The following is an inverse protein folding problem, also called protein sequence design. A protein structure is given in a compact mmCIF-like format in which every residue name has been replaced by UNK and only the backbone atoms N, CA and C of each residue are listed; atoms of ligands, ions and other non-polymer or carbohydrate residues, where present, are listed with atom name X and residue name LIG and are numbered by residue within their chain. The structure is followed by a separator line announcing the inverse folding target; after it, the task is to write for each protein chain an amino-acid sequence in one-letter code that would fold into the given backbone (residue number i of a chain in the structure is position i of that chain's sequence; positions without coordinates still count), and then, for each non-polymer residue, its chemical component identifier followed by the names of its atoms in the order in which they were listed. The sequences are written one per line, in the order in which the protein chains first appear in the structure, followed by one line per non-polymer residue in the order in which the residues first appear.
data_IF_219422196898
#
_entry.id   IF_219422196898
#
_cell.length_a   1.000
_cell.length_b   1.000
_cell.length_c   1.000
_cell.angle_alpha   90.00
_cell.angle_beta   90.00
_cell.angle_gamma   90.00
#
_symmetry.space_group_name_H-M   'P 1'
#
loop_
_entity.id
_entity.type
_entity.pdbx_description
1 polymer ?
#
# COMPACT_ATOMS: atom_id res chain seq x y z
N UNK A 1 -20.88 6.61 31.49
CA UNK A 1 -19.24 5.92 31.26
C UNK A 1 -18.99 6.36 29.42
N UNK A 2 -18.59 7.70 29.27
CA UNK A 2 -18.00 7.54 28.32
C UNK A 2 -17.17 6.81 27.58
N UNK A 3 -17.10 6.15 25.93
CA UNK A 3 -16.12 5.75 25.73
C UNK A 3 -15.06 6.57 25.17
N UNK A 4 -14.06 6.80 25.91
CA UNK A 4 -13.05 7.24 25.53
C UNK A 4 -11.93 6.78 23.81
N UNK A 5 -12.18 8.09 23.15
CA UNK A 5 -11.48 7.85 21.74
C UNK A 5 -10.03 7.45 22.12
N UNK A 6 -9.77 5.94 21.86
CA UNK A 6 -8.50 5.59 22.12
C UNK A 6 -7.95 6.49 21.29
N UNK A 7 -6.44 7.18 21.95
CA UNK A 7 -5.53 8.31 20.78
C UNK A 7 -4.68 7.19 20.10
N UNK A 8 -5.29 6.00 19.84
CA UNK A 8 -4.34 4.97 18.92
C UNK A 8 -3.51 5.48 17.91
N UNK A 9 -4.05 6.35 17.14
CA UNK A 9 -3.55 7.34 16.15
C UNK A 9 -3.23 8.68 16.22
N UNK A 10 -3.08 9.00 17.64
CA UNK A 10 -2.00 10.36 18.18
C UNK A 10 -0.58 9.65 17.71
N UNK A 11 0.05 11.08 16.94
CA UNK A 11 1.82 10.98 16.89
C UNK A 11 2.52 11.09 18.04
N UNK A 12 3.56 10.47 18.46
CA UNK A 12 4.53 10.84 19.27
C UNK A 12 5.08 11.85 19.43
N UNK A 13 5.17 13.24 19.53
CA UNK A 13 5.63 14.54 19.16
C UNK A 13 6.94 14.47 20.80
N UNK A 14 7.55 15.29 20.50
CA UNK A 14 8.47 16.00 21.56
C UNK A 14 8.24 16.05 22.87
N UNK A 15 7.33 16.56 23.11
CA UNK A 15 6.57 17.18 24.03
C UNK A 15 6.04 16.09 24.65
N UNK A 16 5.11 15.01 24.05
CA UNK A 16 4.69 13.09 24.39
C UNK A 16 6.41 12.81 25.17
N UNK A 17 7.18 12.59 24.12
CA UNK A 17 8.33 12.09 24.95
C UNK A 17 8.98 12.83 26.23
N UNK A 18 8.80 14.25 26.23
CA UNK A 18 9.30 14.90 27.38
C UNK A 18 8.11 14.40 28.55
N UNK A 19 6.81 14.25 28.43
CA UNK A 19 5.46 13.35 29.21
C UNK A 19 6.28 12.56 29.55
N UNK A 20 6.47 11.41 28.54
CA UNK A 20 6.72 9.90 29.13
C UNK A 20 7.82 10.07 29.72
N UNK A 21 9.36 10.87 29.61
CA UNK A 21 10.50 10.74 30.35
C UNK A 21 10.07 11.14 31.57
N UNK A 22 9.65 12.47 31.98
CA UNK A 22 9.05 12.88 33.03
C UNK A 22 7.91 11.88 34.31
N UNK A 23 6.96 11.13 33.38
CA UNK A 23 6.34 9.78 34.31
C UNK A 23 7.20 8.46 34.63
N UNK A 24 8.10 8.45 33.30
CA UNK A 24 9.08 6.98 34.08
C UNK A 24 9.87 7.53 35.53
N UNK A 25 10.84 8.95 35.61
CA UNK A 25 11.22 9.12 36.52
C UNK A 25 10.60 9.16 37.93
N UNK A 26 8.96 8.91 38.11
CA UNK A 26 8.15 8.93 38.72
C UNK A 26 8.01 7.47 39.37
N UNK A 27 7.51 6.59 40.44
CA UNK A 27 7.57 5.44 40.14
C UNK A 27 6.53 4.72 39.95
N UNK A 28 5.66 5.54 38.89
CA UNK A 28 4.18 4.98 38.33
C UNK A 28 4.56 4.14 37.67
N UNK A 29 4.06 2.85 36.94
CA UNK A 29 4.28 1.39 36.55
C UNK A 29 3.87 1.91 35.05
N UNK A 30 4.32 0.49 33.79
CA UNK A 30 3.76 1.61 32.72
C UNK A 30 2.34 1.53 32.07
N UNK A 31 1.64 0.23 33.32
CA UNK A 31 -0.09 0.41 32.90
C UNK A 31 -0.51 1.59 33.38
N UNK A 32 0.07 2.40 34.68
CA UNK A 32 -0.41 3.57 35.12
C UNK A 32 -0.06 4.43 34.11
N UNK A 33 1.37 4.70 33.67
CA UNK A 33 1.72 5.77 32.45
C UNK A 33 0.75 5.51 31.43
N UNK A 34 0.60 4.24 30.46
CA UNK A 34 -0.80 4.43 29.68
C UNK A 34 -1.73 4.78 29.82
N UNK A 35 -2.32 4.56 31.44
CA UNK A 35 -3.58 5.25 31.31
C UNK A 35 -3.79 6.68 31.77
N UNK A 36 -2.68 6.86 32.18
CA UNK A 36 -2.66 8.69 32.71
C UNK A 36 -2.28 9.18 31.15
N UNK A 37 -1.61 8.52 29.85
CA UNK A 37 -1.82 9.31 28.79
C UNK A 37 -2.56 9.01 27.87
N UNK A 38 -3.54 8.14 28.62
CA UNK A 38 -4.95 7.68 27.33
C UNK A 38 -4.27 6.72 26.12
N UNK A 39 -3.13 6.49 25.64
CA UNK A 39 -2.29 5.20 25.73
C UNK A 39 -2.14 3.86 25.89
N UNK A 40 -2.23 2.86 25.14
CA UNK A 40 -2.08 1.34 25.31
C UNK A 40 -1.27 0.93 25.94
N UNK A 41 -0.52 0.27 26.80
CA UNK A 41 0.55 -0.65 27.42
C UNK A 41 1.37 -1.00 26.32
N UNK A 42 1.30 -1.49 25.27
CA UNK A 42 1.73 -1.63 24.37
C UNK A 42 2.43 -0.52 23.53
N UNK A 43 1.86 0.17 23.21
CA UNK A 43 2.13 1.51 22.78
C UNK A 43 3.27 2.44 23.42
N UNK A 44 3.08 2.37 24.76
CA UNK A 44 4.45 3.05 25.73
C UNK A 44 5.58 1.87 25.38
N UNK A 45 5.47 0.65 25.72
CA UNK A 45 6.33 -0.53 25.57
C UNK A 45 7.09 -0.60 24.24
N UNK A 46 6.42 0.02 23.53
CA UNK A 46 7.20 0.16 21.83
C UNK A 46 7.86 1.29 22.19
N UNK A 47 7.94 2.65 22.32
CA UNK A 47 8.16 3.82 22.66
C UNK A 47 9.12 3.75 23.58
N UNK A 48 9.73 2.84 24.43
CA UNK A 48 10.63 3.08 25.48
C UNK A 48 11.57 2.06 24.86
N UNK A 49 11.45 1.18 24.15
CA UNK A 49 12.44 0.29 23.00
C UNK A 49 13.13 1.63 22.37
N UNK A 50 11.98 2.57 21.70
CA UNK A 50 12.43 3.37 20.34
C UNK A 50 13.74 4.63 21.54
N UNK A 51 13.49 4.69 22.94
CA UNK A 51 14.17 5.53 23.65
C UNK A 51 15.46 4.52 24.06
N UNK A 52 15.88 3.68 23.44
CA UNK A 52 17.22 2.99 23.43
C UNK A 52 18.04 2.80 21.96
N UNK A 53 19.04 2.93 22.09
CA UNK A 53 20.02 2.84 20.36
C UNK A 53 19.23 1.79 20.00
N UNK A 54 19.19 1.78 18.72
CA UNK A 54 18.63 0.89 17.72
C UNK A 54 19.19 -0.39 17.63
N UNK A 55 20.36 -0.36 17.46
CA UNK A 55 21.31 -1.85 18.07
C UNK A 55 21.21 -2.61 19.41
N UNK A 56 20.42 -1.96 20.49
CA UNK A 56 19.92 -2.75 21.51
C UNK A 56 18.78 -3.77 21.48
N UNK A 57 19.36 -4.78 21.22
CA UNK A 57 18.26 -6.44 21.29
C UNK A 57 18.03 -6.85 22.53
N UNK A 58 17.00 -5.64 22.96
CA UNK A 58 15.78 -5.91 24.00
C UNK A 58 14.40 -6.00 23.75
N UNK A 59 13.88 -6.69 24.24
CA UNK A 59 12.43 -7.03 24.05
C UNK A 59 11.77 -5.96 24.93
N UNK A 60 10.54 -4.86 24.58
CA UNK A 60 10.19 -3.87 24.24
C UNK A 60 9.51 -4.22 26.20
N UNK A 61 9.35 -5.22 26.67
CA UNK A 61 8.92 -5.63 28.37
C UNK A 61 10.14 -5.34 29.19
N UNK A 62 11.34 -5.55 28.24
CA UNK A 62 12.34 -5.54 29.30
C UNK A 62 12.71 -4.06 29.23
N UNK A 63 12.74 -3.23 28.48
CA UNK A 63 13.39 -1.63 27.63
C UNK A 63 12.96 -1.14 29.20
N UNK A 64 11.51 -1.26 29.84
CA UNK A 64 11.75 -0.01 31.37
C UNK A 64 12.33 0.22 31.94
N UNK A 65 12.68 -1.44 33.09
CA UNK A 65 13.63 -1.30 33.45
C UNK A 65 15.27 -0.34 33.04
N UNK A 66 15.62 -0.48 31.99
CA UNK A 66 16.73 -0.10 31.52
C UNK A 66 16.46 1.48 31.43
N UNK A 67 15.90 1.66 30.41
CA UNK A 67 15.48 3.42 30.25
C UNK A 67 15.18 4.07 31.41
N UNK A 68 14.55 3.63 32.71
CA UNK A 68 14.78 4.14 34.08
C UNK A 68 15.68 4.48 34.81
N UNK A 69 16.68 3.37 34.57
CA UNK A 69 17.89 3.28 35.08
C UNK A 69 18.65 4.39 34.48
N UNK A 70 18.64 4.84 33.38
CA UNK A 70 19.32 5.51 32.64
C UNK A 70 18.99 6.62 33.09
N UNK A 71 17.78 6.86 32.87
CA UNK A 71 17.22 8.61 32.86
C UNK A 71 17.23 9.03 34.72
N UNK A 72 17.57 7.82 35.53
CA UNK A 72 17.95 8.28 37.00
C UNK A 72 19.89 8.46 37.07
N UNK A 73 20.78 8.59 36.03
CA UNK A 73 21.72 8.80 36.10
C UNK A 73 22.16 10.06 35.33
N UNK A 74 20.45 11.05 34.93
CA UNK A 74 20.72 12.32 34.60
C UNK A 74 21.74 12.31 33.66
N UNK A 75 22.43 11.91 33.10
CA UNK A 75 23.14 12.27 32.08
C UNK A 75 22.47 11.80 30.64
N UNK A 76 21.67 10.93 30.83
CA UNK A 76 21.19 10.36 29.62
C UNK A 76 20.53 11.37 28.64
N UNK A 77 20.73 11.73 27.14
CA UNK A 77 19.83 11.99 26.45
C UNK A 77 19.31 11.29 25.22
N UNK A 78 17.88 11.20 25.71
CA UNK A 78 17.28 10.51 25.13
C UNK A 78 16.60 10.38 23.79
N UNK A 79 16.68 11.65 23.76
CA UNK A 79 16.91 12.62 21.82
C UNK A 79 17.70 11.99 21.04
N UNK A 80 19.00 11.46 21.73
CA UNK A 80 20.06 11.04 20.43
C UNK A 80 19.18 9.50 20.39
N UNK A 81 19.26 8.53 20.58
CA UNK A 81 18.33 7.46 20.40
C UNK A 81 17.03 7.38 19.24
N UNK A 82 16.60 8.67 19.62
CA UNK A 82 15.05 8.81 18.69
C UNK A 82 15.96 9.43 17.02
N UNK A 83 16.41 10.25 17.84
CA UNK A 83 17.11 10.86 15.85
C UNK A 83 17.80 9.77 15.46
N UNK A 84 18.93 8.53 15.90
CA UNK A 84 19.07 7.16 15.22
C UNK A 84 18.53 6.66 14.77
N UNK A 85 17.00 6.28 15.86
CA UNK A 85 15.75 5.70 14.73
C UNK A 85 15.23 6.43 13.45
N UNK A 86 15.27 7.68 13.52
CA UNK A 86 14.77 8.15 12.43
C UNK A 86 15.51 8.04 11.33
N UNK A 87 17.45 8.52 11.41
CA UNK A 87 17.83 8.72 10.59
C UNK A 87 18.14 7.41 9.72
N UNK A 88 18.21 5.96 10.41
CA UNK A 88 18.00 4.85 9.74
C UNK A 88 16.73 4.42 8.82
N UNK A 89 15.82 5.84 9.25
CA UNK A 89 14.59 5.37 8.42
C UNK A 89 14.28 6.52 7.64
N UNK A 90 15.39 6.98 7.06
CA UNK A 90 15.35 8.10 6.30
C UNK A 90 14.40 8.84 6.92
N UNK A 91 14.55 9.03 7.65
CA UNK A 91 13.06 10.13 8.27
C UNK A 91 13.90 11.11 9.28
N UNK A 92 13.12 12.77 9.22
CA UNK A 92 13.98 13.59 10.23
C UNK A 92 12.64 13.24 11.22
N UNK A 93 13.74 13.17 12.91
CA UNK A 93 13.03 13.38 13.84
C UNK A 93 13.02 15.27 14.77
N UNK A 94 11.99 15.44 14.69
CA UNK A 94 11.57 16.49 14.85
C UNK A 94 11.77 17.73 16.48
N UNK A 95 12.58 17.86 16.64
CA UNK A 95 12.87 18.26 18.28
C UNK A 95 12.50 19.79 18.42
N UNK A 96 11.89 20.27 19.18
CA UNK A 96 11.49 21.73 19.47
C UNK A 96 12.48 23.04 18.49
N UNK A 97 13.46 23.19 18.60
CA UNK A 97 14.41 23.89 17.78
C UNK A 97 14.04 23.49 16.71
N UNK A 98 14.26 22.57 15.80
CA UNK A 98 13.80 22.47 14.65
C UNK A 98 11.91 23.10 14.32
N UNK A 99 10.94 22.97 15.29
CA UNK A 99 9.50 22.94 15.24
C UNK A 99 9.77 24.41 15.19
N UNK A 100 10.05 25.51 16.15
CA UNK A 100 10.69 26.77 16.27
C UNK A 100 10.93 27.66 15.24
N UNK A 101 12.25 26.87 14.48
CA UNK A 101 12.50 27.45 13.36
C UNK A 101 11.16 27.36 11.99
N UNK A 102 10.76 26.38 12.52
CA UNK A 102 9.81 26.27 11.27
C UNK A 102 8.37 27.25 11.70
N UNK A 103 7.95 27.29 13.00
CA UNK A 103 6.78 28.53 13.32
C UNK A 103 7.54 29.89 12.90
N UNK A 104 9.15 29.52 12.86
CA UNK A 104 9.18 31.68 12.66
C UNK A 104 9.41 31.41 11.15
N UNK A 105 9.80 30.85 10.32
CA UNK A 105 10.00 30.30 8.62
C UNK A 105 8.58 30.83 8.33
N UNK A 106 7.40 29.80 8.89
CA UNK A 106 6.32 29.79 8.82
C UNK A 106 5.16 31.47 8.67
N UNK A 107 5.73 32.01 10.02
CA UNK A 107 5.42 33.16 9.82
C UNK A 107 6.00 34.53 9.13
N UNK A 108 7.64 34.64 9.04
CA UNK A 108 8.33 35.35 7.91
C UNK A 108 8.06 35.36 6.33
N UNK A 109 7.44 33.78 6.07
CA UNK A 109 6.80 33.48 4.74
C UNK A 109 8.46 33.39 4.24
N UNK A 110 9.12 32.58 4.65
CA UNK A 110 10.39 32.43 4.33
C UNK A 110 10.36 31.47 3.13
N UNK A 111 11.37 31.18 2.26
CA UNK A 111 11.15 30.62 0.80
C UNK A 111 11.38 29.00 1.33
N UNK A 112 10.64 27.97 1.05
CA UNK A 112 10.91 26.57 1.31
C UNK A 112 12.19 26.34 0.89
N UNK A 113 13.02 27.22 0.16
CA UNK A 113 14.14 26.42 0.11
C UNK A 113 15.32 26.37 1.21
N UNK A 114 15.12 27.89 1.57
CA UNK A 114 15.96 28.27 2.62
C UNK A 114 15.67 27.45 3.87
N UNK A 115 14.20 27.27 4.22
CA UNK A 115 13.92 25.93 5.32
C UNK A 115 14.29 24.51 5.70
N UNK A 116 14.51 24.41 3.63
CA UNK A 116 14.58 22.86 3.62
C UNK A 116 16.18 23.05 4.22
N UNK A 117 17.48 23.84 3.79
CA UNK A 117 18.49 23.99 3.95
C UNK A 117 19.08 23.83 5.05
N UNK A 118 18.65 25.16 6.07
CA UNK A 118 18.45 24.87 7.60
C UNK A 118 18.34 24.07 8.36
N UNK A 119 17.05 23.37 7.96
CA UNK A 119 16.45 22.31 8.63
C UNK A 119 17.41 20.66 8.37
N UNK A 120 18.03 20.47 7.50
CA UNK A 120 18.57 19.75 6.93
C UNK A 120 17.44 18.63 6.39
N UNK A 121 16.40 19.03 5.69
CA UNK A 121 14.83 18.56 5.73
C UNK A 121 14.48 18.51 4.46
N UNK A 122 13.91 17.43 3.74
CA UNK A 122 13.36 17.16 1.97
C UNK A 122 11.91 18.38 2.20
N UNK A 123 11.73 19.20 1.23
CA UNK A 123 10.02 19.93 1.02
C UNK A 123 9.34 19.31 1.68
N UNK A 124 8.95 18.18 1.23
CA UNK A 124 7.94 17.10 1.61
C UNK A 124 8.09 16.89 2.96
N UNK A 125 9.34 17.09 3.55
CA UNK A 125 9.24 16.49 5.36
C UNK A 125 8.47 18.01 6.10
N UNK A 126 9.25 19.14 5.54
CA UNK A 126 8.79 20.47 5.91
C UNK A 126 7.56 20.60 5.75
N UNK A 127 6.75 20.22 4.52
CA UNK A 127 5.51 20.55 4.30
C UNK A 127 4.37 20.22 5.34
N UNK A 128 5.10 18.25 5.48
CA UNK A 128 4.25 17.34 6.24
C UNK A 128 4.35 18.07 7.56
N UNK A 129 5.38 18.33 8.16
CA UNK A 129 5.18 18.72 9.61
C UNK A 129 4.66 19.92 9.84
N UNK A 130 4.72 21.14 9.08
CA UNK A 130 3.97 22.33 8.96
C UNK A 130 2.09 22.21 9.29
N UNK A 131 2.01 20.72 8.54
CA UNK A 131 0.95 20.25 8.67
C UNK A 131 0.17 19.70 9.87
N UNK A 132 1.32 18.83 11.03
CA UNK A 132 1.36 17.73 11.79
C UNK A 132 0.90 19.57 13.03
N UNK A 133 1.87 20.50 12.61
CA UNK A 133 2.26 21.57 13.73
C UNK A 133 0.26 22.12 13.49
N UNK A 134 -0.47 22.00 13.03
CA UNK A 134 -1.26 22.73 12.06
C UNK A 134 -1.39 24.12 11.77
N UNK A 135 0.19 24.04 11.20
CA UNK A 135 0.47 25.89 10.52
C UNK A 135 -0.11 25.83 8.94
N UNK A 136 -0.32 25.29 7.97
CA UNK A 136 -0.83 24.37 7.04
C UNK A 136 -1.91 23.86 7.11
N UNK A 137 -3.27 23.66 6.51
CA UNK A 137 -4.03 23.12 6.08
C UNK A 137 -3.61 22.05 5.34
N UNK A 138 -2.77 21.92 4.34
CA UNK A 138 -2.36 21.52 3.15
C UNK A 138 -1.03 21.29 2.62
N UNK A 139 -0.70 20.76 1.31
CA UNK A 139 0.24 20.68 0.81
C UNK A 139 0.41 22.15 -0.20
N UNK A 140 -0.56 22.20 -0.41
CA UNK A 140 -0.65 23.11 -1.70
C UNK A 140 -0.63 24.44 -0.75
N UNK A 141 -1.01 24.99 0.20
CA UNK A 141 -1.03 25.79 1.04
C UNK A 141 0.40 26.04 1.09
N UNK A 142 1.19 25.20 1.64
CA UNK A 142 2.52 25.22 1.83
C UNK A 142 3.70 26.05 0.79
N UNK A 143 2.92 25.50 -0.40
CA UNK A 143 3.79 26.01 -1.68
C UNK A 143 3.77 26.99 -1.95
N UNK A 144 2.31 27.50 -2.03
CA UNK A 144 1.84 28.56 -2.64
C UNK A 144 2.90 30.02 -1.50
N UNK A 145 2.44 29.35 0.06
CA UNK A 145 3.10 30.65 0.78
C UNK A 145 4.55 30.68 0.86
N UNK A 146 5.12 29.50 0.90
CA UNK A 146 6.47 29.72 1.06
C UNK A 146 7.59 29.16 -0.29
N UNK A 147 6.78 28.96 -1.62
CA UNK A 147 6.99 28.77 -2.99
C UNK A 147 7.60 27.14 -2.67
N UNK A 148 8.12 26.82 -3.77
CA UNK A 148 8.67 25.26 -3.80
C UNK A 148 9.55 25.14 -5.13
N UNK A 149 10.62 24.42 -4.84
CA UNK A 149 11.46 23.75 -6.70
C UNK A 149 10.33 23.30 -7.35
N UNK A 150 10.11 23.86 -8.72
CA UNK A 150 9.37 22.76 -9.43
C UNK A 150 9.38 21.61 -9.83
N UNK A 151 10.97 21.66 -9.81
CA UNK A 151 11.64 20.30 -10.04
C UNK A 151 11.44 19.32 -8.98
N UNK A 152 11.29 19.96 -7.99
CA UNK A 152 11.09 19.10 -6.64
C UNK A 152 9.98 18.24 -6.58
N UNK A 153 9.99 17.23 -5.49
CA UNK A 153 9.24 16.64 -4.81
C UNK A 153 7.69 16.81 -4.34
N UNK A 154 7.64 17.85 -4.03
CA UNK A 154 6.79 18.89 -3.51
C UNK A 154 5.93 19.23 -4.37
N UNK A 155 6.28 19.86 -5.44
CA UNK A 155 5.74 20.44 -6.68
C UNK A 155 5.11 19.12 -7.96
N UNK A 156 5.96 18.19 -7.96
CA UNK A 156 5.91 17.19 -8.61
C UNK A 156 4.17 16.08 -7.95
N UNK A 157 4.18 16.01 -6.79
CA UNK A 157 3.43 15.74 -6.03
C UNK A 157 1.68 16.32 -5.64
N UNK A 158 1.95 17.84 -6.20
CA UNK A 158 0.76 18.83 -6.53
C UNK A 158 0.60 18.63 -7.64
N UNK A 159 1.31 18.87 -8.74
CA UNK A 159 0.89 17.98 -10.17
C UNK A 159 0.26 16.95 -10.26
N UNK A 160 0.73 15.99 -9.86
CA UNK A 160 -0.03 14.58 -9.51
C UNK A 160 -1.42 14.49 -8.85
N UNK A 161 -1.43 16.03 -7.74
CA UNK A 161 -2.89 15.99 -7.29
C UNK A 161 -4.03 16.75 -7.81
N UNK A 162 -3.38 17.77 -8.77
CA UNK A 162 -4.17 18.44 -9.65
C UNK A 162 -4.92 17.84 -10.70
N UNK A 163 -3.09 17.00 -11.39
CA UNK A 163 -4.09 15.98 -12.62
C UNK A 163 -5.08 14.86 -12.40
N UNK A 164 -5.00 14.52 -10.95
CA UNK A 164 -5.78 13.41 -10.16
C UNK A 164 -6.97 14.19 -10.29
N UNK A 165 -7.18 15.79 -9.26
CA UNK A 165 -8.34 16.37 -9.23
C UNK A 165 -9.29 16.94 -10.44
N UNK A 166 -8.34 16.97 -11.28
CA UNK A 166 -8.83 16.98 -13.17
C UNK A 166 -9.35 15.78 -13.40
N UNK A 167 -9.39 14.54 -13.40
CA UNK A 167 -9.29 13.18 -14.08
C UNK A 167 -10.30 12.72 -12.37
N UNK A 168 -10.91 13.30 -11.67
CA UNK A 168 -11.80 13.02 -10.26
C UNK A 168 -13.29 13.05 -11.63
N UNK A 169 -14.16 12.48 -11.30
CA UNK A 169 -15.49 11.73 -11.60
C UNK A 169 -16.37 11.93 -10.68
N UNK A 170 -17.38 12.62 -11.00
CA UNK A 170 -18.73 12.26 -9.55
C UNK A 170 -19.45 10.71 -10.40
N UNK A 171 -19.66 9.94 -9.37
CA UNK A 171 -20.36 8.53 -9.40
C UNK A 171 -21.34 8.87 -8.57
N UNK A 172 -22.67 9.35 -9.16
CA UNK A 172 -23.94 9.01 -8.92
C UNK A 172 -24.61 7.60 -8.79
N UNK A 173 -24.98 6.74 -7.67
CA UNK A 173 -25.42 5.83 -7.33
C UNK A 173 -26.54 5.60 -7.10
N UNK A 174 -27.63 5.58 -7.42
CA UNK A 174 -29.23 5.35 -7.41
C UNK A 174 -29.95 4.01 -7.09
N UNK A 175 -30.33 3.93 -5.83
CA UNK A 175 -30.76 2.18 -5.53
C UNK A 175 -32.35 2.55 -5.29
N UNK A 176 -33.27 2.01 -5.89
CA UNK A 176 -34.42 1.54 -5.89
C UNK A 176 -35.29 2.47 -6.67
N UNK A 177 -34.71 3.31 -7.50
CA UNK A 177 -35.43 4.13 -8.48
C UNK A 177 -36.35 3.49 -9.11
N UNK A 178 -37.66 4.10 -9.57
CA UNK A 178 -38.47 2.70 -10.08
C UNK A 178 -37.68 3.79 -11.97
N UNK A 179 -37.73 2.90 -12.84
CA UNK A 179 -37.32 3.04 -14.60
C UNK A 179 -36.12 2.30 -14.21
N UNK A 180 -35.46 2.74 -13.71
CA UNK A 180 -33.84 2.02 -13.34
C UNK A 180 -33.67 0.61 -13.79
N UNK A 181 -32.25 0.19 -14.38
CA UNK A 181 -32.25 -1.13 -14.71
C UNK A 181 -32.32 -2.13 -13.35
N UNK A 182 -32.82 -3.20 -13.59
CA UNK A 182 -32.62 -4.62 -12.29
C UNK A 182 -30.89 -5.03 -12.15
N UNK A 183 -30.64 -4.85 -11.26
CA UNK A 183 -29.30 -5.49 -11.49
C UNK A 183 -29.34 -6.90 -11.55
N UNK A 184 -28.79 -7.41 -12.79
CA UNK A 184 -28.51 -9.65 -12.57
C UNK A 184 -27.96 -9.84 -11.38
N UNK A 185 -27.91 -9.65 -10.30
CA UNK A 185 -27.92 -10.44 -9.07
C UNK A 185 -27.48 -11.81 -9.31
N UNK A 186 -26.85 -12.59 -9.83
CA UNK A 186 -26.43 -13.61 -10.02
C UNK A 186 -26.75 -14.50 -8.63
N UNK A 187 -26.67 -14.30 -7.63
CA UNK A 187 -26.54 -14.55 -5.80
C UNK A 187 -27.88 -14.47 -5.45
N UNK A 188 -28.64 -15.53 -4.59
CA UNK A 188 -29.87 -15.81 -4.43
C UNK A 188 -30.44 -14.73 -3.28
N UNK A 189 -30.74 -13.07 -3.44
CA UNK A 189 -31.35 -12.11 -2.83
C UNK A 189 -33.16 -11.99 -3.57
N UNK A 190 -34.05 -12.44 -2.27
CA UNK A 190 -35.19 -12.64 -3.04
C UNK A 190 -35.79 -11.06 -3.16
N UNK A 191 -35.78 -9.83 -3.49
CA UNK A 191 -35.10 -8.71 -4.29
C UNK A 191 -34.88 -8.66 -5.42
N UNK A 192 -35.19 -8.22 -6.15
CA UNK A 192 -34.34 -7.73 -7.57
C UNK A 192 -34.30 -6.16 -6.97
N UNK A 193 -32.99 -5.51 -6.78
CA UNK A 193 -32.86 -4.12 -6.10
C UNK A 193 -32.48 -3.21 -7.65
N UNK A 194 -32.46 -2.25 -7.99
CA UNK A 194 -32.62 -1.51 -8.84
C UNK A 194 -31.80 -0.77 -8.73
N UNK A 195 -30.82 -0.69 -9.23
CA UNK A 195 -29.58 0.42 -9.15
C UNK A 195 -29.58 1.32 -10.47
N UNK A 196 -29.38 2.30 -10.81
CA UNK A 196 -28.61 3.58 -11.41
C UNK A 196 -27.08 4.01 -11.25
N UNK A 197 -26.47 3.81 -11.99
CA UNK A 197 -24.94 4.19 -12.11
C UNK A 197 -24.69 4.64 -13.27
N UNK A 198 -24.13 6.28 -12.74
CA UNK A 198 -23.65 7.38 -13.53
C UNK A 198 -22.98 7.80 -13.31
N UNK A 199 -21.80 7.99 -14.32
CA UNK A 199 -20.35 8.85 -13.83
C UNK A 199 -20.56 10.33 -14.42
N UNK A 200 -20.10 11.43 -14.25
CA UNK A 200 -19.99 12.62 -14.58
C UNK A 200 -18.86 13.66 -13.99
N UNK A 201 -18.77 14.69 -14.95
CA UNK A 201 -17.59 15.22 -14.93
C UNK A 201 -17.52 16.01 -13.43
N UNK A 202 -18.68 16.72 -12.76
CA UNK A 202 -18.67 17.85 -11.62
C UNK A 202 -19.80 17.06 -10.75
N UNK A 203 -19.78 17.81 -9.57
CA UNK A 203 -20.93 17.15 -8.82
C UNK A 203 -22.34 17.81 -9.20
N UNK A 204 -22.06 19.26 -9.15
CA UNK A 204 -23.86 20.08 -10.07
C UNK A 204 -24.36 18.92 -11.65
N UNK A 205 -23.78 18.34 -11.83
CA UNK A 205 -24.01 17.47 -13.12
C UNK A 205 -24.58 15.79 -12.57
N UNK A 206 -24.11 15.88 -11.70
CA UNK A 206 -24.56 14.41 -11.11
C UNK A 206 -25.71 14.33 -10.31
N UNK A 207 -26.07 15.94 -9.50
CA UNK A 207 -27.51 16.22 -8.70
C UNK A 207 -28.11 16.19 -10.02
N UNK A 208 -27.82 17.31 -10.59
CA UNK A 208 -29.12 17.72 -11.32
C UNK A 208 -29.20 15.90 -12.68
N UNK A 209 -28.55 15.11 -12.78
CA UNK A 209 -29.22 13.81 -12.83
C UNK A 209 -29.71 12.94 -12.32
N UNK A 210 -29.42 13.36 -10.85
CA UNK A 210 -30.20 12.52 -9.33
C UNK A 210 -31.66 13.43 -9.61
N UNK A 211 -31.63 14.88 -9.27
CA UNK A 211 -33.22 15.39 -9.76
C UNK A 211 -34.08 14.80 -10.85
N UNK A 212 -33.82 14.59 -12.16
CA UNK A 212 -34.12 14.02 -12.98
C UNK A 212 -34.37 12.60 -12.95
N UNK A 213 -33.47 11.95 -12.60
CA UNK A 213 -33.93 10.34 -11.79
C UNK A 213 -35.35 9.92 -10.86
N UNK A 214 -35.09 11.12 -9.85
CA UNK A 214 -35.90 11.40 -8.92
C UNK A 214 -37.60 11.85 -9.33
N UNK A 215 -37.80 13.06 -10.16
CA UNK A 215 -38.64 13.00 -10.69
C UNK A 215 -39.44 11.97 -11.61
N UNK A 216 -38.29 11.47 -12.46
CA UNK A 216 -39.12 9.97 -13.45
C UNK A 216 -39.73 9.08 -12.56
N UNK A 217 -38.89 8.89 -11.06
CA UNK A 217 -39.87 7.87 -10.84
C UNK A 217 -40.65 8.07 -10.13
N UNK A 218 -40.91 9.60 -9.08
CA UNK A 218 -42.47 9.84 -8.46
C UNK A 218 -43.55 10.16 -10.04
N UNK A 219 -43.04 10.25 -11.12
CA UNK A 219 -44.10 10.34 -12.26
C UNK A 219 -44.36 8.77 -12.50
N UNK A 220 -43.79 8.20 -12.42
CA UNK A 220 -43.60 6.47 -12.35
C UNK A 220 -44.89 5.59 -11.10
N UNK A 221 -45.05 7.01 -10.09
CA UNK A 221 -45.90 6.49 -9.24
C UNK A 221 -45.40 6.03 -8.18
N UNK A 222 -43.59 6.41 -8.19
CA UNK A 222 -42.85 6.00 -6.67
C UNK A 222 -42.98 6.78 -5.42
N UNK A 223 -42.64 6.12 -4.77
CA UNK A 223 -42.21 7.29 -3.08
C UNK A 223 -40.83 7.58 -3.44
N UNK A 224 -40.25 8.94 -3.15
CA UNK A 224 -39.46 9.45 -2.93
C UNK A 224 -38.91 8.76 -1.36
N UNK A 225 -39.34 8.62 -0.32
CA UNK A 225 -38.54 7.90 0.56
C UNK A 225 -38.01 6.57 0.40
N UNK A 226 -38.30 5.96 -0.58
CA UNK A 226 -38.01 4.47 -1.21
C UNK A 226 -36.34 4.60 -1.89
N UNK A 227 -36.15 5.44 -2.21
CA UNK A 227 -34.82 6.06 -3.32
C UNK A 227 -33.59 6.35 -2.30
N UNK A 228 -32.63 5.52 -2.21
CA UNK A 228 -31.21 6.32 -1.64
C UNK A 228 -30.18 6.16 -2.72
N UNK A 229 -29.99 7.75 -2.45
CA UNK A 229 -28.55 8.18 -3.35
C UNK A 229 -27.69 8.10 -2.81
N UNK A 230 -26.52 8.48 -3.45
CA UNK A 230 -24.95 8.82 -2.83
C UNK A 230 -24.16 9.06 -4.18
N UNK A 231 -23.64 10.50 -4.30
CA UNK A 231 -23.07 11.05 -5.16
C UNK A 231 -21.61 11.21 -4.55
N UNK A 232 -20.27 10.47 -4.73
CA UNK A 232 -19.57 9.91 -4.69
C UNK A 232 -17.89 10.44 -5.44
N UNK A 233 -17.50 11.13 -5.48
CA UNK A 233 -15.96 11.82 -6.31
C UNK A 233 -14.82 10.31 -6.15
N UNK A 234 -14.40 10.36 -7.89
CA UNK A 234 -14.01 9.04 -7.59
C UNK A 234 -12.60 9.52 -8.61
N UNK A 235 -10.96 9.71 -8.12
CA UNK A 235 -10.10 9.53 -9.46
C UNK A 235 -10.14 8.33 -10.41
N UNK A 236 -9.98 8.64 -11.14
CA UNK A 236 -9.90 7.50 -12.68
C UNK A 236 -8.51 7.08 -12.37
N UNK A 237 -8.74 5.85 -12.18
CA UNK A 237 -7.05 5.45 -11.47
C UNK A 237 -7.65 4.31 -10.01
N UNK A 238 -8.29 5.02 -9.32
CA UNK A 238 -8.68 4.27 -7.83
C UNK A 238 -9.24 2.89 -7.83
N UNK A 239 -9.85 2.55 -9.19
CA UNK A 239 -10.39 0.84 -9.41
C UNK A 239 -9.66 -0.05 -8.56
N UNK A 240 -9.16 0.07 -7.54
CA UNK A 240 -8.57 -1.07 -6.80
C UNK A 240 -9.85 -0.94 -6.44
N UNK A 241 -10.84 -2.16 -6.92
CA UNK A 241 -12.08 -3.18 -6.32
C UNK A 241 -12.39 -3.05 -4.73
N UNK A 242 -13.63 -2.34 -4.77
CA UNK A 242 -14.96 -2.89 -3.70
C UNK A 242 -14.41 -2.73 -2.36
N UNK A 243 -14.16 -1.88 -1.70
CA UNK A 243 -14.57 -1.71 -0.44
C UNK A 243 -15.50 -0.12 -0.28
N UNK A 244 -16.58 0.01 -0.08
CA UNK A 244 -17.24 1.27 -0.05
C UNK A 244 -17.25 0.71 1.72
N UNK A 245 -16.39 1.97 2.47
CA UNK A 245 -17.33 1.97 4.06
C UNK A 245 -19.07 2.44 4.42
N UNK A 246 -19.76 1.76 4.45
CA UNK A 246 -21.07 1.98 5.41
C UNK A 246 -20.77 3.38 6.35
N UNK A 247 -21.36 4.42 5.06
CA UNK A 247 -21.95 5.54 5.63
C UNK A 247 -22.94 6.05 5.38
N UNK A 248 -23.91 5.19 6.63
CA UNK A 248 -25.23 5.56 6.91
C UNK A 248 -25.15 6.83 7.86
N UNK A 249 -25.41 7.66 6.92
CA UNK A 249 -25.52 9.45 7.73
C UNK A 249 -26.45 10.63 6.91
N UNK A 250 -27.65 10.22 7.91
CA UNK A 250 -28.68 11.60 7.19
C UNK A 250 -28.00 12.53 6.69
N UNK A 251 -28.09 12.72 6.03
CA UNK A 251 -27.92 14.50 4.83
C UNK A 251 -28.74 15.21 5.43
N UNK A 252 -28.24 16.40 6.51
CA UNK A 252 -28.95 17.75 6.58
C UNK A 252 -28.98 18.98 5.92
N UNK A 253 -30.00 19.02 5.48
CA UNK A 253 -30.41 20.24 4.18
C UNK A 253 -29.67 21.41 3.95
N UNK A 254 -29.08 21.72 3.30
CA UNK A 254 -28.10 22.92 2.89
C UNK A 254 -29.08 23.88 2.44
N UNK A 255 -28.79 25.43 2.58
CA UNK A 255 -29.85 26.50 2.48
C UNK A 255 -29.55 26.60 0.61
N UNK A 256 -30.42 26.99 0.06
CA UNK A 256 -30.52 26.91 -1.14
C UNK A 256 -30.04 28.38 -1.42
N UNK A 257 -29.05 28.69 -2.47
CA UNK A 257 -28.27 29.88 -2.66
C UNK A 257 -29.96 30.57 -3.46
N UNK A 258 -30.23 31.91 -3.65
CA UNK A 258 -30.94 33.22 -4.03
C UNK A 258 -30.80 32.82 -5.74
N UNK A 259 -31.73 32.28 -6.33
CA UNK A 259 -32.39 32.67 -7.26
C UNK A 259 -32.00 33.82 -8.26
N UNK A 260 -31.05 33.90 -9.16
CA UNK A 260 -30.76 35.76 -9.59
C UNK A 260 -31.71 35.67 -11.53
N UNK A 261 -33.10 35.97 -11.20
CA UNK A 261 -33.67 36.40 -12.69
C UNK A 261 -32.85 37.24 -13.38
N UNK A 262 -32.34 36.26 -13.88
CA UNK A 262 -31.38 37.18 -15.76
C UNK A 262 -32.65 36.82 -16.63
N UNK A 263 -33.30 38.02 -16.62
CA UNK A 263 -34.21 38.29 -17.81
C UNK A 263 -33.59 39.34 -18.55
N UNK A 264 -32.50 38.94 -19.69
CA UNK A 264 -32.20 40.07 -20.64
C UNK A 264 -32.72 39.34 -21.78
N UNK A 265 -33.24 39.55 -22.73
CA UNK A 265 -33.01 39.55 -23.85
C UNK A 265 -31.75 39.98 -24.94
N UNK A 266 -31.38 39.43 -25.09
CA UNK A 266 -30.95 40.15 -26.44
C UNK A 266 -30.77 39.24 -28.02
N UNK A 267 -31.87 39.77 -28.33
CA UNK A 267 -32.17 39.07 -29.95
C UNK A 267 -31.26 39.48 -31.11
N UNK A 268 -30.14 39.31 -31.12
CA UNK A 268 -29.08 39.43 -32.30
C UNK A 268 -27.64 38.62 -32.31
N UNK A 269 -27.81 37.28 -32.47
CA UNK A 269 -27.17 36.21 -32.14
C UNK A 269 -26.64 35.81 -34.05
N UNK A 270 -26.11 37.25 -33.98
CA UNK A 270 -25.57 36.84 -35.90
C UNK A 270 -24.86 35.13 -36.25
N UNK A 271 -24.49 35.26 -37.19
CA UNK A 271 -23.85 33.97 -37.37
C UNK A 271 -22.60 33.32 -37.13
N UNK A 272 -21.84 33.71 -36.45
CA UNK A 272 -20.52 34.00 -35.49
C UNK A 272 -20.70 32.91 -34.49
N UNK A 273 -21.60 32.42 -34.04
CA UNK A 273 -22.06 31.14 -33.19
C UNK A 273 -21.40 29.60 -33.75
N UNK A 274 -22.08 29.42 -34.75
CA UNK A 274 -21.62 27.68 -35.27
C UNK A 274 -20.51 27.65 -35.70
N UNK A 275 -19.24 28.80 -35.44
CA UNK A 275 -18.09 28.41 -35.60
C UNK A 275 -16.83 28.17 -34.43
N UNK A 276 -17.60 28.31 -33.36
CA UNK A 276 -17.15 28.35 -32.05
C UNK A 276 -17.39 26.60 -31.23
N UNK A 277 -18.66 26.02 -31.51
CA UNK A 277 -19.21 24.76 -31.85
C UNK A 277 -18.43 23.81 -32.27
N UNK A 278 -18.56 24.41 -33.77
CA UNK A 278 -17.81 23.70 -34.85
C UNK A 278 -16.05 22.98 -34.69
N UNK A 279 -15.84 24.20 -33.53
CA UNK A 279 -14.07 24.14 -33.21
C UNK A 279 -13.76 23.69 -32.18
N UNK A 280 -14.89 23.42 -31.22
CA UNK A 280 -15.02 22.65 -29.77
C UNK A 280 -14.93 20.93 -30.23
N UNK A 281 -16.22 21.07 -30.99
CA UNK A 281 -16.21 19.64 -31.76
C UNK A 281 -15.33 18.69 -32.42
N UNK A 282 -14.57 19.44 -32.94
CA UNK A 282 -13.16 19.10 -33.90
C UNK A 282 -12.38 18.71 -32.52
N UNK A 283 -11.86 19.89 -31.98
CA UNK A 283 -10.85 19.73 -30.45
C UNK A 283 -11.51 18.37 -29.92
N UNK A 284 -12.92 17.99 -29.23
CA UNK A 284 -13.18 17.19 -28.70
C UNK A 284 -12.47 15.49 -29.74
N UNK A 285 -13.04 15.45 -30.66
CA UNK A 285 -12.64 14.25 -31.63
C UNK A 285 -11.35 14.01 -32.06
N UNK A 286 -10.16 15.71 -32.22
CA UNK A 286 -9.10 15.42 -31.61
C UNK A 286 -7.95 14.37 -30.70
N UNK A 287 -8.44 14.73 -29.63
CA UNK A 287 -8.35 14.49 -28.27
C UNK A 287 -8.94 12.84 -28.03
N UNK A 288 -9.69 12.70 -28.45
CA UNK A 288 -10.25 10.87 -28.61
C UNK A 288 -9.80 10.13 -29.40
N UNK A 289 -9.11 10.84 -30.70
CA UNK A 289 -8.13 10.17 -31.31
C UNK A 289 -6.96 9.93 -31.12
N UNK A 290 -6.18 10.95 -30.09
CA UNK A 290 -5.34 11.05 -29.39
C UNK A 290 -5.03 10.12 -28.40
N UNK A 291 -6.05 10.03 -27.34
CA UNK A 291 -6.24 9.00 -26.30
C UNK A 291 -6.55 7.66 -27.03
N UNK A 292 -7.38 6.91 -27.86
CA UNK A 292 -7.32 5.71 -29.08
C UNK A 292 -6.40 5.76 -29.15
N UNK A 293 -5.41 6.29 -29.48
CA UNK A 293 -4.01 6.16 -30.47
C UNK A 293 -2.84 5.67 -29.21
N UNK A 294 -3.18 6.40 -27.96
CA UNK A 294 -2.39 6.34 -27.13
C UNK A 294 -2.90 4.63 -26.35
N UNK A 295 -4.31 4.50 -25.91
CA UNK A 295 -4.43 3.41 -25.39
C UNK A 295 -3.85 1.92 -26.80
N UNK A 296 -4.16 2.44 -28.29
CA UNK A 296 -3.41 0.95 -28.95
C UNK A 296 -2.10 0.91 -28.87
N UNK A 297 -1.51 2.01 -28.58
CA UNK A 297 0.30 2.06 -28.29
C UNK A 297 0.05 0.86 -27.17
N UNK A 298 -0.20 1.44 -25.97
CA UNK A 298 -0.33 0.41 -24.86
C UNK A 298 -0.20 -0.48 -25.12
N UNK A 299 -1.58 -1.57 -25.64
CA UNK A 299 -1.59 -2.53 -26.12
C UNK A 299 -1.10 -3.44 -26.42
N UNK A 300 -0.20 -2.64 -27.36
CA UNK A 300 0.83 -2.94 -28.89
C UNK A 300 1.63 -3.39 -27.34
N UNK A 301 2.47 -2.70 -27.05
CA UNK A 301 3.81 -2.57 -26.11
C UNK A 301 3.23 -3.70 -25.26
N UNK A 302 2.15 -3.93 -24.62
CA UNK A 302 1.80 -4.89 -23.68
C UNK A 302 2.09 -6.30 -24.39
N UNK A 303 1.25 -6.32 -25.50
CA UNK A 303 1.47 -7.68 -26.46
C UNK A 303 2.70 -8.25 -26.52
N UNK A 304 4.01 -6.96 -26.86
CA UNK A 304 5.01 -7.73 -27.14
C UNK A 304 5.66 -7.74 -26.03
N UNK A 305 5.74 -6.80 -24.71
CA UNK A 305 6.17 -7.47 -23.47
C UNK A 305 5.77 -8.85 -23.01
N UNK A 306 4.52 -8.79 -23.36
CA UNK A 306 4.14 -10.60 -23.06
C UNK A 306 4.18 -11.66 -24.22
N UNK A 307 4.58 -11.73 -25.20
CA UNK A 307 5.05 -12.28 -26.29
C UNK A 307 6.66 -12.98 -26.05
N UNK A 308 7.55 -11.49 -25.44
CA UNK A 308 8.87 -11.72 -25.27
C UNK A 308 8.76 -12.47 -23.92
N UNK A 309 8.25 -12.12 -22.63
CA UNK A 309 8.22 -13.05 -21.67
C UNK A 309 7.75 -14.18 -21.69
N UNK A 310 6.41 -14.66 -22.92
CA UNK A 310 6.49 -15.95 -22.80
C UNK A 310 7.25 -17.05 -23.84
N UNK A 311 7.92 -16.04 -25.02
CA UNK A 311 9.16 -16.91 -25.86
C UNK A 311 10.52 -17.13 -24.56
N UNK A 312 10.48 -16.41 -23.86
CA UNK A 312 11.65 -16.50 -22.81
C UNK A 312 11.41 -17.20 -21.39
N UNK A 313 10.08 -18.32 -21.33
CA UNK A 313 9.50 -18.90 -20.40
C UNK A 313 9.64 -20.02 -20.95
N UNK A 314 8.93 -20.23 -22.46
CA UNK A 314 9.19 -21.85 -23.29
C UNK A 314 10.88 -21.83 -23.52
N UNK A 315 11.59 -21.11 -23.43
CA UNK A 315 13.49 -21.22 -23.56
C UNK A 315 13.62 -21.62 -22.18
N UNK A 316 13.42 -20.95 -21.55
CA UNK A 316 13.73 -21.65 -19.87
C UNK A 316 13.22 -22.89 -18.96
N UNK A 317 11.97 -23.82 -19.62
CA UNK A 317 11.27 -24.76 -19.48
C UNK A 317 12.64 -26.01 -19.68
N UNK A 318 12.95 -26.38 -20.62
CA UNK A 318 14.46 -27.07 -20.83
C UNK A 318 14.91 -26.97 -19.66
N UNK A 319 15.99 -25.53 -19.12
CA UNK A 319 16.90 -25.99 -18.41
C UNK A 319 16.35 -25.87 -16.91
N UNK A 320 15.07 -25.80 -16.68
CA UNK A 320 14.51 -25.69 -15.53
C UNK A 320 14.16 -27.17 -15.07
N UNK A 321 14.03 -28.08 -16.46
CA UNK A 321 13.36 -29.20 -16.40
C UNK A 321 14.60 -30.42 -15.87
N UNK A 322 15.74 -29.69 -16.77
CA UNK A 322 17.00 -30.67 -16.50
C UNK A 322 17.42 -30.83 -14.97
N UNK A 323 17.53 -29.19 -14.64
CA UNK A 323 17.67 -28.80 -13.48
C UNK A 323 17.39 -30.04 -12.38
N UNK A 324 15.71 -29.91 -11.93
CA UNK A 324 14.86 -30.95 -11.95
C UNK A 324 14.84 -32.64 -11.86
N UNK A 325 15.48 -32.66 -13.18
CA UNK A 325 15.55 -34.29 -13.26
C UNK A 325 16.64 -34.39 -12.28
N UNK A 326 17.94 -33.47 -12.28
CA UNK A 326 19.37 -33.36 -11.63
C UNK A 326 18.85 -33.86 -9.65
N UNK A 327 18.41 -32.95 -9.65
CA UNK A 327 17.69 -32.79 -8.45
C UNK A 327 17.26 -33.78 -7.36
N UNK A 328 16.31 -34.37 -8.71
CA UNK A 328 15.44 -35.55 -8.55
C UNK A 328 16.07 -36.24 -7.41
N UNK A 329 16.95 -36.76 -7.55
CA UNK A 329 17.88 -37.89 -6.81
C UNK A 329 17.92 -37.58 -5.34
N UNK A 330 17.89 -36.19 -4.98
CA UNK A 330 17.56 -35.53 -3.32
C UNK A 330 16.80 -35.38 -3.42
N UNK A 331 16.22 -35.58 -1.70
CA UNK A 331 15.55 -35.90 -0.75
C UNK A 331 14.82 -34.44 -0.55
N UNK A 332 13.50 -34.23 -1.17
CA UNK A 332 12.73 -32.66 -1.38
C UNK A 332 12.24 -32.68 -0.45
N UNK A 333 11.44 -31.28 -0.55
CA UNK A 333 10.16 -31.17 0.96
C UNK A 333 8.98 -31.49 0.05
N UNK A 334 7.99 -31.71 1.05
CA UNK A 334 6.38 -31.48 0.15
C UNK A 334 6.01 -30.27 0.26
N UNK A 335 5.72 -29.49 -0.79
CA UNK A 335 4.62 -28.20 -0.66
C UNK A 335 3.38 -28.65 -1.08
N UNK A 336 2.66 -28.29 0.37
CA UNK A 336 1.11 -28.24 -0.03
C UNK A 336 0.97 -26.78 -0.24
N UNK A 337 0.03 -26.26 -1.06
CA UNK A 337 -0.41 -25.78 -1.55
C UNK A 337 -2.19 -25.56 -1.09
N UNK A 338 -2.47 -24.79 0.02
CA UNK A 338 -3.60 -24.77 0.98
C UNK A 338 -4.89 -23.25 0.64
N UNK A 339 -5.71 -23.85 1.41
CA UNK A 339 -6.42 -22.52 0.95
C UNK A 339 -7.51 -22.57 2.31
N UNK A 340 -7.97 -21.38 3.00
CA UNK A 340 -8.69 -21.69 3.65
C UNK A 340 -10.24 -22.15 3.82
N UNK A 341 -11.14 -23.22 3.98
CA UNK A 341 -12.16 -23.89 3.68
C UNK A 341 -13.73 -22.49 4.02
N UNK A 342 -13.00 -21.77 4.70
CA UNK A 342 -13.82 -20.01 5.53
C UNK A 342 -13.68 -19.32 4.33
N UNK A 343 -14.54 -18.67 3.87
CA UNK A 343 -14.15 -17.07 3.29
C UNK A 343 -13.86 -16.11 4.49
N UNK A 344 -14.89 -16.57 5.52
CA UNK A 344 -14.44 -15.13 6.74
C UNK A 344 -12.78 -15.24 7.03
N UNK A 345 -12.39 -14.01 7.01
CA UNK A 345 -11.30 -13.06 7.25
C UNK A 345 -11.02 -13.17 9.01
N UNK A 346 -10.98 -14.83 9.56
CA UNK A 346 -10.57 -14.58 10.69
C UNK A 346 -8.99 -14.58 10.56
N UNK A 347 -8.44 -13.56 11.10
CA UNK A 347 -6.87 -13.00 11.25
C UNK A 347 -6.28 -14.89 11.49
N UNK A 348 -5.68 -14.85 10.52
CA UNK A 348 -5.08 -16.12 10.01
C UNK A 348 -4.05 -16.53 11.28
N UNK A 349 -4.45 -17.98 12.00
CA UNK A 349 -3.56 -18.20 13.02
C UNK A 349 -2.76 -19.21 12.64
N UNK A 350 -1.84 -20.31 13.05
CA UNK A 350 -1.03 -21.51 12.64
C UNK A 350 -0.98 -21.96 11.66
N UNK A 351 -0.31 -22.30 10.93
CA UNK A 351 -0.60 -23.37 9.67
C UNK A 351 -1.11 -24.58 9.67
N UNK A 352 -0.23 -24.89 10.27
CA UNK A 352 -0.07 -26.72 10.64
C UNK A 352 -0.94 -26.59 12.60
N UNK A 353 -1.29 -27.89 12.25
CA UNK A 353 -2.29 -28.49 14.00
C UNK A 353 -1.11 -28.77 14.76
N UNK A 354 -2.02 -29.26 16.05
CA UNK A 354 -0.94 -29.51 17.22
C UNK A 354 -0.04 -30.78 16.91
N UNK A 355 -1.00 -31.39 15.67
CA UNK A 355 -0.54 -32.67 15.26
C UNK A 355 0.67 -32.10 14.14
N UNK A 356 1.57 -32.68 14.36
CA UNK A 356 3.22 -32.10 13.34
C UNK A 356 2.56 -32.88 12.01
N UNK A 357 2.54 -31.60 10.74
CA UNK A 357 2.85 -32.30 9.52
C UNK A 357 1.35 -32.15 8.89
N UNK A 358 0.13 -32.05 9.55
CA UNK A 358 -1.19 -31.59 8.81
C UNK A 358 -1.22 -30.64 8.94
N UNK A 359 -2.13 -29.99 7.60
CA UNK A 359 -2.71 -28.44 7.23
C UNK A 359 -3.58 -28.59 8.58
N UNK A 360 -4.29 -27.05 9.89
CA UNK A 360 -4.92 -27.10 10.44
C UNK A 360 -6.09 -27.68 9.65
N UNK A 361 -7.08 -28.32 10.42
CA UNK A 361 -8.89 -28.31 9.59
C UNK A 361 -9.60 -27.04 9.04
N UNK A 362 -9.22 -26.07 9.02
CA UNK A 362 -9.94 -25.22 8.27
C UNK A 362 -8.90 -24.58 7.51
N UNK A 363 -7.94 -25.61 6.90
CA UNK A 363 -7.62 -25.56 5.49
C UNK A 363 -8.07 -26.44 4.69
N UNK A 364 -7.82 -26.17 3.46
CA UNK A 364 -8.18 -27.68 1.99
C UNK A 364 -6.59 -27.77 1.37
N UNK A 365 -6.10 -28.43 1.37
CA UNK A 365 -4.98 -28.88 0.70
C UNK A 365 -5.44 -29.16 -0.78
N UNK A 366 -5.22 -28.08 -1.46
CA UNK A 366 -5.30 -27.82 -3.11
C UNK A 366 -4.27 -28.82 -4.38
N UNK A 367 -3.37 -28.62 -3.71
CA UNK A 367 -2.30 -28.81 -4.39
C UNK A 367 -1.34 -29.65 -3.43
N UNK A 368 -0.61 -30.82 -3.89
CA UNK A 368 0.94 -31.26 -3.46
C UNK A 368 1.69 -31.92 -4.26
N UNK A 369 3.09 -31.37 -4.04
CA UNK A 369 3.98 -31.71 -5.11
C UNK A 369 5.24 -31.54 -4.30
N UNK A 370 6.58 -32.21 -4.88
CA UNK A 370 7.81 -31.89 -4.33
C UNK A 370 8.06 -30.50 -4.98
N UNK A 371 9.41 -30.10 -4.29
CA UNK A 371 10.44 -28.84 -4.53
C UNK A 371 11.40 -28.80 -3.76
N UNK A 372 12.53 -27.91 -4.14
CA UNK A 372 13.59 -27.69 -3.11
C UNK A 372 13.89 -26.48 -3.20
N UNK A 373 14.27 -26.10 -1.67
CA UNK A 373 14.78 -24.10 -1.70
C UNK A 373 16.01 -24.11 -2.41
N UNK A 374 16.24 -23.28 -3.31
CA UNK A 374 17.40 -22.78 -4.29
C UNK A 374 17.49 -21.54 -2.93
N UNK A 375 18.57 -21.17 -2.87
CA UNK A 375 19.46 -20.03 -2.12
C UNK A 375 19.26 -18.43 -3.25
N UNK A 376 18.01 -17.58 -2.69
CA UNK A 376 18.11 -16.67 -3.52
C UNK A 376 19.44 -15.78 -3.15
N UNK A 377 20.06 -15.26 -4.06
CA UNK A 377 21.09 -14.36 -3.86
C UNK A 377 20.83 -13.09 -4.15
N UNK A 378 20.55 -11.96 -3.73
CA UNK A 378 20.87 -10.59 -4.11
C UNK A 378 21.80 -9.90 -3.81
N UNK A 379 22.30 -9.92 -4.90
CA UNK A 379 23.66 -8.74 -5.05
C UNK A 379 23.54 -7.24 -5.07
N UNK A 380 23.50 -6.33 -4.26
CA UNK A 380 23.25 -4.89 -4.55
C UNK A 380 24.31 -4.31 -4.04
N UNK A 381 25.25 -3.99 -4.73
CA UNK A 381 26.74 -3.37 -4.86
C UNK A 381 27.67 -4.45 -4.49
N UNK A 382 28.77 -4.14 -3.53
CA UNK A 382 29.32 -5.09 -2.87
C UNK A 382 29.01 -6.14 -1.81
N UNK A 383 27.75 -6.10 -1.65
CA UNK A 383 26.75 -6.69 -0.45
C UNK A 383 26.01 -7.88 -1.01
N UNK A 384 26.30 -9.12 -0.52
CA UNK A 384 25.47 -10.28 -0.69
C UNK A 384 24.60 -10.11 -0.04
N UNK A 385 23.32 -9.86 0.15
CA UNK A 385 21.97 -10.38 1.15
C UNK A 385 21.64 -11.83 0.42
N UNK A 386 21.03 -12.86 1.42
CA UNK A 386 19.86 -13.28 1.32
C UNK A 386 18.55 -12.67 1.48
N UNK A 387 17.96 -12.66 0.17
CA UNK A 387 16.40 -12.02 0.32
C UNK A 387 15.68 -12.75 -0.30
N UNK A 388 14.81 -13.36 0.83
CA UNK A 388 13.93 -14.99 0.33
C UNK A 388 14.10 -16.07 0.13
N UNK A 389 13.56 -17.23 0.03
CA UNK A 389 13.78 -18.47 -0.55
C UNK A 389 12.94 -18.62 -1.85
N UNK A 390 13.60 -18.97 -2.73
CA UNK A 390 12.95 -19.45 -4.19
C UNK A 390 13.07 -20.82 -3.91
N UNK A 391 11.70 -21.27 -4.55
CA UNK A 391 10.98 -22.69 -4.82
C UNK A 391 11.55 -23.20 -6.04
N UNK A 392 12.34 -24.36 -6.74
CA UNK A 392 11.89 -25.31 -7.70
C UNK A 392 11.23 -26.02 -7.24
N UNK A 393 9.77 -26.32 -7.93
CA UNK A 393 9.23 -27.72 -7.87
C UNK A 393 9.40 -28.69 -9.01
N UNK A 394 8.95 -30.05 -8.53
CA UNK A 394 8.60 -31.09 -9.37
C UNK A 394 8.30 -30.90 -10.64
N UNK A 395 7.53 -30.10 -10.75
CA UNK A 395 6.95 -29.96 -12.01
C UNK A 395 7.88 -28.58 -12.94
N UNK A 396 9.02 -28.45 -12.73
CA UNK A 396 9.88 -27.18 -12.93
C UNK A 396 9.56 -26.00 -13.23
N UNK A 397 8.46 -25.72 -12.05
CA UNK A 397 8.87 -24.21 -11.56
C UNK A 397 9.49 -23.51 -11.09
N UNK A 398 9.61 -22.36 -11.44
CA UNK A 398 10.32 -21.62 -10.16
C UNK A 398 9.31 -20.30 -9.39
N UNK A 399 9.41 -20.52 -8.07
CA UNK A 399 8.24 -19.74 -7.52
C UNK A 399 9.36 -18.92 -6.40
N UNK A 400 8.07 -17.24 -6.00
CA UNK A 400 9.28 -16.66 -5.06
C UNK A 400 7.97 -17.48 -3.61
N UNK A 401 8.81 -16.85 -2.63
CA UNK A 401 8.10 -16.73 -1.23
C UNK A 401 8.49 -15.40 -0.92
N UNK A 402 7.44 -14.60 -1.07
CA UNK A 402 7.02 -13.46 -0.63
C UNK A 402 7.73 -13.40 1.11
N UNK A 403 8.00 -12.33 1.20
CA UNK A 403 7.89 -11.88 2.91
C UNK A 403 6.54 -11.97 4.00
N UNK A 404 5.96 -11.69 2.92
CA UNK A 404 3.88 -12.02 3.37
C UNK A 404 3.67 -13.55 3.52
N UNK A 405 4.31 -14.49 2.51
CA UNK A 405 4.60 -15.74 2.29
C UNK A 405 4.65 -16.46 3.79
N UNK A 406 3.53 -17.05 4.56
CA UNK A 406 3.96 -17.86 5.72
C UNK A 406 4.52 -19.38 5.64
N UNK A 407 5.31 -19.45 5.46
CA UNK A 407 5.83 -20.62 5.64
C UNK A 407 5.85 -21.19 6.83
N UNK A 408 5.42 -22.58 6.98
CA UNK A 408 5.14 -23.21 8.38
C UNK A 408 6.60 -24.43 7.62
N UNK A 409 7.50 -24.61 8.31
CA UNK A 409 8.41 -25.58 7.78
C UNK A 409 7.99 -26.79 9.12
N UNK A 410 7.13 -27.89 8.72
CA UNK A 410 7.40 -29.37 9.81
C UNK A 410 8.68 -30.46 9.82
N UNK A 411 9.08 -30.43 11.08
CA UNK A 411 10.10 -31.08 11.06
C UNK A 411 10.07 -32.60 10.31
N UNK A 412 8.60 -33.18 10.53
CA UNK A 412 8.58 -34.35 10.40
C UNK A 412 6.83 -34.28 9.91
N UNK A 413 6.23 -34.45 9.16
CA UNK A 413 7.38 -34.62 7.94
C UNK A 413 7.96 -33.26 7.12
N UNK A 414 8.88 -33.38 6.45
CA UNK A 414 9.48 -32.40 5.86
C UNK A 414 8.58 -31.23 4.73
N UNK A 415 7.58 -30.58 5.37
CA UNK A 415 5.74 -30.22 4.56
C UNK A 415 6.71 -28.46 4.81
N UNK A 416 6.34 -27.98 3.37
CA UNK A 416 6.17 -26.65 3.73
C UNK A 416 4.75 -26.37 2.73
N UNK A 417 3.72 -25.61 3.76
CA UNK A 417 2.54 -25.29 3.60
C UNK A 417 2.67 -23.54 3.28
N UNK A 418 2.01 -23.34 2.31
CA UNK A 418 1.59 -22.29 1.72
C UNK A 418 0.02 -22.01 1.61
N UNK A 419 -0.43 -20.65 2.08
CA UNK A 419 -1.59 -20.39 1.86
C UNK A 419 -2.15 -19.68 1.19
N UNK A 420 -1.33 -18.96 -0.40
CA UNK A 420 -2.07 -18.49 -1.10
C UNK A 420 -0.56 -19.24 -2.48
N UNK A 421 -1.50 -19.41 -3.52
CA UNK A 421 -0.75 -19.83 -4.60
C UNK A 421 0.06 -19.27 -4.83
N UNK A 422 1.88 -19.62 -4.92
CA UNK A 422 3.00 -18.94 -4.65
C UNK A 422 3.04 -18.46 -6.42
N UNK A 423 3.40 -17.41 -5.56
CA UNK A 423 4.01 -16.64 -7.14
C UNK A 423 5.02 -16.95 -8.38
N UNK A 424 4.67 -17.54 -9.55
CA UNK A 424 5.92 -17.47 -10.27
C UNK A 424 6.97 -16.66 -10.42
N UNK A 425 8.05 -16.97 -10.72
CA UNK A 425 9.21 -15.97 -10.80
C UNK A 425 8.87 -15.91 -12.76
N UNK A 426 9.26 -14.26 -12.39
CA UNK A 426 9.66 -14.00 -14.18
C UNK A 426 11.01 -14.44 -14.21
N UNK A 427 11.44 -15.43 -14.51
CA UNK A 427 12.60 -15.47 -14.84
C UNK A 427 13.49 -14.17 -15.65
N UNK A 428 12.87 -13.87 -16.55
CA UNK A 428 13.93 -12.13 -17.18
C UNK A 428 13.84 -11.68 -16.60
N UNK A 429 13.16 -10.96 -15.75
CA UNK A 429 12.93 -9.79 -15.16
C UNK A 429 14.19 -10.04 -13.61
N UNK A 430 14.16 -11.38 -13.09
CA UNK A 430 14.61 -11.78 -11.77
C UNK A 430 15.74 -11.95 -12.00
N UNK A 431 16.55 -12.92 -13.27
CA UNK A 431 18.12 -12.83 -13.71
C UNK A 431 18.32 -11.71 -14.97
N UNK A 432 17.46 -10.68 -15.22
CA UNK A 432 18.35 -9.64 -15.86
C UNK A 432 19.25 -8.83 -14.86
N UNK A 433 18.87 -8.69 -13.83
CA UNK A 433 19.77 -7.79 -13.04
C UNK A 433 21.02 -8.85 -12.84
N UNK A 434 21.18 -9.93 -12.82
CA UNK A 434 22.60 -10.64 -12.35
C UNK A 434 23.47 -10.34 -14.25
N UNK A 435 23.08 -10.12 -14.70
CA UNK A 435 23.82 -9.65 -16.05
C UNK A 435 24.11 -8.52 -15.90
N UNK A 436 23.80 -7.59 -15.27
CA UNK A 436 24.29 -5.76 -15.52
C UNK A 436 25.49 -5.81 -14.65
N UNK A 437 26.21 -6.65 -14.42
CA UNK A 437 27.24 -6.52 -13.74
C UNK A 437 28.65 -5.51 -14.47
N UNK A 438 29.03 -4.62 -14.27
CA UNK A 438 29.72 -3.61 -14.61
C UNK A 438 31.09 -4.54 -14.87
N UNK A 439 31.33 -4.75 -16.69
CA UNK A 439 32.76 -5.21 -17.13
C UNK A 439 32.48 -6.46 -17.51
N UNK A 440 31.27 -7.73 -17.29
CA UNK A 440 30.84 -8.58 -18.32
C UNK A 440 30.22 -8.11 -19.03
N UNK A 441 30.62 -8.89 -20.50
CA UNK A 441 29.84 -8.56 -21.72
C UNK A 441 28.43 -9.09 -21.35
N UNK A 442 27.49 -8.40 -22.12
CA UNK A 442 26.18 -8.65 -22.03
C UNK A 442 26.13 -10.37 -21.50
N UNK A 443 25.76 -10.54 -20.49
CA UNK A 443 25.52 -12.25 -20.23
C UNK A 443 23.91 -12.50 -20.54
N UNK A 444 23.65 -13.14 -21.11
CA UNK A 444 22.10 -14.13 -21.17
C UNK A 444 21.19 -14.26 -20.30
N UNK A 445 20.18 -13.70 -19.82
CA UNK A 445 19.59 -14.19 -18.61
C UNK A 445 19.41 -15.87 -18.66
N UNK A 446 19.22 -16.30 -19.60
CA UNK A 446 19.16 -17.70 -19.45
C UNK A 446 20.68 -18.86 -18.84
N UNK A 447 21.71 -17.99 -19.47
CA UNK A 447 23.27 -18.82 -18.84
C UNK A 447 23.19 -18.58 -17.73
N UNK A 448 22.92 -17.18 -17.20
CA UNK A 448 23.17 -17.15 -15.45
C UNK A 448 21.96 -17.90 -15.19
N UNK A 449 21.14 -18.66 -15.29
CA UNK A 449 19.98 -19.11 -14.76
C UNK A 449 20.40 -20.11 -14.78
N UNK A 450 20.94 -21.48 -15.74
CA UNK A 450 21.95 -22.56 -16.25
C UNK A 450 22.71 -22.09 -14.93
N UNK A 451 23.98 -21.43 -15.30
CA UNK A 451 24.97 -21.21 -13.52
C UNK A 451 24.42 -21.29 -12.09
N UNK A 452 23.24 -20.71 -12.18
CA UNK A 452 22.65 -20.46 -10.51
C UNK A 452 22.31 -22.06 -10.79
N UNK A 453 21.42 -22.63 -11.44
CA UNK A 453 20.59 -24.56 -11.11
C UNK A 453 21.75 -25.03 -11.02
N UNK A 454 22.51 -24.65 -11.96
CA UNK A 454 24.29 -25.84 -11.75
C UNK A 454 24.72 -25.75 -10.39
N UNK A 455 24.79 -24.39 -9.35
CA UNK A 455 25.21 -24.33 -8.42
C UNK A 455 24.55 -24.89 -7.00
N UNK A 456 23.29 -24.58 -7.20
CA UNK A 456 22.20 -25.26 -6.95
C UNK A 456 22.43 -26.70 -6.56
N UNK A 457 22.37 -27.12 -7.38
CA UNK A 457 22.50 -28.51 -7.66
C UNK A 457 24.08 -29.45 -7.16
N UNK A 458 24.83 -28.04 -6.98
CA UNK A 458 26.37 -29.00 -6.53
C UNK A 458 26.22 -28.46 -5.00
N UNK A 459 25.50 -27.73 -4.72
CA UNK A 459 24.99 -27.40 -3.13
C UNK A 459 24.31 -28.29 -1.95
N UNK A 460 23.33 -28.85 -3.08
CA UNK A 460 22.17 -29.77 -2.54
C UNK A 460 23.10 -31.05 -2.71
N UNK A 461 24.27 -31.69 -3.48
CA UNK A 461 25.09 -32.66 -3.63
C UNK A 461 25.98 -33.13 -2.55
N UNK A 462 26.65 -30.87 -1.89
CA UNK A 462 26.98 -31.42 -0.75
C UNK A 462 26.45 -31.24 0.49
N UNK A 463 25.26 -30.43 0.50
CA UNK A 463 24.48 -30.30 1.61
C UNK A 463 24.35 -31.88 2.63
N UNK A 464 25.32 -32.05 3.80
CA UNK A 464 25.11 -33.16 4.74
C UNK A 464 23.29 -33.13 4.51
N UNK A 465 22.66 -34.15 4.41
CA UNK A 465 21.84 -35.13 4.92
C UNK A 465 21.36 -34.17 6.80
N UNK A 466 20.36 -33.46 6.51
CA UNK A 466 20.07 -32.88 7.60
C UNK A 466 20.12 -33.15 8.85
N UNK A 467 20.86 -33.37 10.03
CA UNK A 467 21.25 -33.89 11.15
C UNK A 467 19.55 -33.64 12.06
N UNK A 468 18.99 -34.92 12.15
CA UNK A 468 17.83 -35.38 12.37
C UNK A 468 17.30 -34.47 13.73
N UNK A 469 18.04 -33.80 14.37
CA UNK A 469 17.76 -33.06 15.63
C UNK A 469 18.19 -31.38 15.54
N UNK A 470 17.14 -30.63 14.86
CA UNK A 470 17.22 -29.34 15.13
C UNK A 470 16.05 -28.48 16.48
N UNK A 471 15.68 -29.30 16.79
CA UNK A 471 14.55 -29.75 18.10
C UNK A 471 14.36 -28.51 19.30
N UNK A 472 16.36 -28.44 19.29
CA UNK A 472 16.88 -27.40 20.13
C UNK A 472 17.12 -25.88 19.90
N UNK A 473 17.08 -25.41 19.00
CA UNK A 473 17.56 -23.93 18.47
C UNK A 473 15.82 -23.37 18.64
N UNK A 474 15.45 -23.22 20.20
CA UNK A 474 14.36 -22.12 20.42
C UNK A 474 15.37 -20.64 20.31
N UNK A 475 14.63 -19.89 18.96
CA UNK A 475 14.16 -18.47 19.05
C UNK A 475 13.99 -18.25 18.05
#
# INVERSE_FOLDING_TARGET
MGRSISNHYEWWTDERYVELTDLLRTDLTVSEIAERTGRSTTAIQAQLKRLLPPDYKLAARKAEKLVRDLLRSGDFDWRQPLREHEARANRIYWDPDMNDTLRYGWEQAQPLQELTEALGASELEVARQLMRLGLAENSRETAERLGCDPAGTLAGRLRLAEDRAAAAVWVLVVDNARGTAAIPTGVAEPEKRRRHISVHLDFDTADLALGDILRAHVEDGGDPGEVTASIVERSVGDLAVGAAPDLAGTVASVPRPGLVDLDGTDEAAGPARSSVDDRFAQAVDELRRERESQEQLERAEQRQRQSVAQEFAEQAQPILTEAVERIRQYEGLELLIVRPKKRKFERAGRLFGADRGEPQPRYEVIDRQRCWLLPSWVTHGSTTMLYGSMLLTERAELVHLDAGTRIAVCEQPRTVAIAQPPRPVDIREHFSDFGAVPGRGDVSPLDVLRTYLASCCVEHEHAPLLPPDLSESEN
#
